data_IF_510121549417
#
_entry.id   IF_510121549417
#
_cell.length_a   1.000
_cell.length_b   1.000
_cell.length_c   1.000
_cell.angle_alpha   90.00
_cell.angle_beta   90.00
_cell.angle_gamma   90.00
#
_symmetry.space_group_name_H-M   'P 1'
#
loop_
_entity.id
_entity.type
_entity.pdbx_description
1 polymer ?
#
# COMPACT_ATOMS: atom_id res chain seq x y z
N UNK A 1 -12.22 -16.09 7.95
CA UNK A 1 -11.14 -14.99 8.50
C UNK A 1 -9.91 -15.45 8.15
N UNK A 2 -9.79 -14.58 7.07
CA UNK A 2 -7.66 -14.20 6.97
C UNK A 2 -7.67 -13.54 8.00
N UNK A 3 -6.73 -13.62 8.84
CA UNK A 3 -6.07 -13.12 9.57
C UNK A 3 -4.76 -11.65 9.27
N UNK A 4 -4.43 -10.74 9.82
CA UNK A 4 -3.73 -9.82 9.85
C UNK A 4 -2.24 -10.68 9.13
N UNK A 5 -1.79 -11.34 8.33
CA UNK A 5 -0.50 -11.73 8.38
C UNK A 5 1.11 -10.77 8.22
N UNK A 6 0.71 -9.29 8.74
CA UNK A 6 1.37 -8.43 8.26
C UNK A 6 1.72 -7.30 6.83
N UNK A 7 2.52 -6.82 6.65
CA UNK A 7 2.30 -6.08 6.01
C UNK A 7 4.12 -6.46 4.62
N UNK A 8 3.88 -6.61 3.77
CA UNK A 8 4.54 -6.89 2.70
C UNK A 8 5.79 -6.54 2.46
N UNK A 9 7.15 -6.35 2.14
CA UNK A 9 8.13 -5.53 2.08
C UNK A 9 7.65 -4.28 0.73
N UNK A 10 6.99 -4.77 -0.09
CA UNK A 10 5.91 -3.73 -1.58
C UNK A 10 5.17 -3.09 -0.72
N UNK A 11 5.04 -2.70 0.57
CA UNK A 11 4.16 -1.67 1.33
C UNK A 11 5.22 -0.85 2.08
N UNK A 12 5.79 -1.50 1.95
CA UNK A 12 6.81 -0.03 2.87
C UNK A 12 7.81 0.32 1.70
N UNK A 13 8.11 -0.07 0.15
CA UNK A 13 8.67 0.11 -0.87
C UNK A 13 8.04 1.53 -1.05
N UNK A 14 6.10 1.49 -1.46
CA UNK A 14 5.37 1.67 -1.59
C UNK A 14 5.12 3.26 -1.20
N UNK A 15 5.46 3.45 0.31
CA UNK A 15 5.48 4.65 1.02
C UNK A 15 6.40 5.13 1.39
N UNK A 16 7.50 4.78 0.86
CA UNK A 16 8.99 5.56 0.27
C UNK A 16 9.10 6.00 -1.30
N UNK A 17 8.45 5.51 -1.93
CA UNK A 17 7.73 5.75 -3.23
C UNK A 17 6.81 6.97 -3.23
N UNK A 18 6.03 6.73 -2.83
CA UNK A 18 4.86 7.95 -2.30
C UNK A 18 5.46 9.07 -1.78
N UNK A 19 6.28 8.97 -1.01
CA UNK A 19 7.06 10.13 -0.26
C UNK A 19 8.43 10.85 -1.06
N UNK A 20 8.55 10.09 -2.01
CA UNK A 20 9.26 10.97 -3.31
C UNK A 20 8.42 11.53 -4.45
N UNK A 21 7.50 10.90 -4.80
CA UNK A 21 6.35 11.30 -5.75
C UNK A 21 5.21 11.75 -5.32
N UNK A 22 4.82 12.52 -4.36
CA UNK A 22 4.25 13.00 -3.48
C UNK A 22 2.97 14.00 -4.69
N UNK A 23 2.41 13.11 -5.94
CA UNK A 23 1.48 13.77 -6.81
C UNK A 23 0.45 12.93 -7.22
N UNK A 24 -0.16 13.58 -7.61
CA UNK A 24 -1.58 12.44 -7.72
C UNK A 24 -1.90 11.63 -8.87
N UNK A 25 -1.05 12.02 -10.18
CA UNK A 25 -0.86 11.36 -11.25
C UNK A 25 0.03 10.17 -10.70
N UNK A 26 0.84 10.42 -9.93
CA UNK A 26 2.04 8.90 -9.42
C UNK A 26 0.77 7.89 -8.86
N UNK A 27 0.78 9.06 -7.84
CA UNK A 27 -0.52 7.76 -7.02
C UNK A 27 -1.81 6.97 -7.94
N UNK A 28 -2.49 7.80 -8.59
CA UNK A 28 -3.26 6.81 -9.65
C UNK A 28 -2.58 5.86 -10.17
N UNK A 29 -1.29 5.99 -10.72
CA UNK A 29 -0.80 5.13 -11.75
C UNK A 29 -0.27 3.87 -11.00
N UNK A 30 -0.11 4.27 -9.68
CA UNK A 30 0.58 3.33 -8.45
C UNK A 30 -0.63 2.75 -7.94
N UNK A 31 -2.34 2.92 -7.77
CA UNK A 31 -2.94 2.78 -7.01
C UNK A 31 -3.08 1.18 -6.61
N UNK A 32 -3.48 0.57 -7.62
CA UNK A 32 -3.18 -1.07 -7.67
C UNK A 32 -2.39 -1.54 -6.22
N UNK A 33 -0.89 -1.17 -6.50
CA UNK A 33 -0.07 -1.31 -5.25
C UNK A 33 -0.51 -0.89 -3.97
N UNK A 34 -0.89 0.17 -4.15
CA UNK A 34 -1.18 1.13 -2.52
C UNK A 34 -2.64 -0.15 -2.33
N UNK A 35 -3.39 -0.72 -3.09
CA UNK A 35 -4.87 -1.53 -2.64
C UNK A 35 -4.07 -2.58 -1.95
N UNK A 36 -3.79 -3.15 -2.86
CA UNK A 36 -2.92 -4.43 -2.61
C UNK A 36 -2.13 -4.61 -1.10
N UNK A 37 -1.27 -3.63 -1.22
CA UNK A 37 -0.27 -3.83 -0.51
C UNK A 37 -0.28 -3.11 1.01
N UNK A 38 -0.97 -1.98 1.28
CA UNK A 38 -1.43 -1.08 2.53
C UNK A 38 -2.99 -1.22 2.75
N UNK A 39 -3.83 -0.73 1.52
CA UNK A 39 -5.24 -1.15 1.99
C UNK A 39 -5.88 -1.98 2.70
N UNK A 40 -5.64 -3.48 1.76
CA UNK A 40 -6.22 -4.55 2.24
C UNK A 40 -5.65 -5.55 3.12
N UNK A 41 -4.15 -5.20 3.22
CA UNK A 41 -4.00 -5.53 5.06
C UNK A 41 -4.46 -5.10 6.16
N UNK A 42 -4.77 -3.73 5.95
CA UNK A 42 -5.10 -2.35 6.70
C UNK A 42 -6.63 -3.31 7.19
N UNK A 43 -7.38 -3.35 6.18
CA UNK A 43 -8.53 -3.97 6.57
C UNK A 43 -8.64 -4.92 7.09
N UNK A 44 -7.92 -6.23 7.31
CA UNK A 44 -7.68 -6.87 8.50
C UNK A 44 -7.18 -6.73 9.84
N UNK A 45 -7.47 -5.66 10.30
CA UNK A 45 -6.81 -5.01 11.67
C UNK A 45 -8.03 -4.32 12.16
N UNK A 46 -9.13 -4.44 11.73
CA UNK A 46 -10.32 -4.09 12.55
C UNK A 46 -11.10 -5.09 12.39
#
# INVERSE_FOLDING_TARGET
>A
MAGFGGFRPAAFQFLRDLARNNQKAWFEANRDVYEREVRDPMRLLV
#
